data_IF_505734750949
#
_entry.id   IF_505734750949
#
_cell.length_a   1.000
_cell.length_b   1.000
_cell.length_c   1.000
_cell.angle_alpha   90.00
_cell.angle_beta   90.00
_cell.angle_gamma   90.00
#
_symmetry.space_group_name_H-M   'P 1'
#
loop_
_entity.id
_entity.type
_entity.pdbx_description
1 polymer ?
#
# COMPACT_ATOMS: atom_id res chain seq x y z
N UNK A 1 -37.98 -0.32 17.29
CA UNK A 1 -38.00 -1.55 16.15
C UNK A 1 -37.73 -2.85 16.87
N UNK A 2 -39.01 -3.84 16.54
CA UNK A 2 -39.18 -5.05 17.20
C UNK A 2 -38.32 -5.51 15.77
N UNK A 3 -37.42 -6.40 16.00
CA UNK A 3 -36.76 -7.00 14.87
C UNK A 3 -37.70 -8.59 14.81
N UNK A 4 -37.81 -8.66 13.12
CA UNK A 4 -38.69 -10.03 12.79
C UNK A 4 -40.10 -9.52 13.14
N UNK A 5 -40.70 -8.00 13.42
CA UNK A 5 -41.61 -7.90 13.22
C UNK A 5 -42.21 -6.56 12.49
N UNK A 6 -41.43 -5.77 12.85
CA UNK A 6 -41.78 -4.16 12.56
C UNK A 6 -40.04 -3.81 11.79
N UNK A 7 -38.83 -4.57 11.78
CA UNK A 7 -37.99 -4.44 10.99
C UNK A 7 -36.93 -5.65 10.78
N UNK A 8 -36.65 -5.91 9.88
CA UNK A 8 -35.80 -7.17 9.59
C UNK A 8 -33.63 -6.98 9.39
N UNK A 9 -32.98 -7.40 9.89
CA UNK A 9 -31.95 -7.32 9.48
C UNK A 9 -31.74 -7.93 8.16
N UNK A 10 -30.66 -7.17 7.07
CA UNK A 10 -29.97 -7.83 6.37
C UNK A 10 -28.50 -8.16 6.47
N UNK A 11 -28.41 -9.74 6.83
CA UNK A 11 -27.29 -10.15 7.45
C UNK A 11 -26.68 -10.24 6.32
N UNK A 12 -24.95 -10.11 6.06
CA UNK A 12 -24.32 -10.64 5.47
C UNK A 12 -23.26 -12.15 5.79
N UNK A 13 -23.09 -11.98 7.30
CA UNK A 13 -22.34 -13.48 7.78
C UNK A 13 -23.99 -13.74 8.79
N UNK A 14 -23.69 -15.16 9.28
CA UNK A 14 -24.63 -15.67 9.81
C UNK A 14 -24.71 -14.99 11.83
N UNK A 15 -23.30 -14.53 11.95
CA UNK A 15 -22.93 -14.34 12.98
C UNK A 15 -23.46 -13.08 13.40
N UNK A 16 -23.85 -12.07 12.32
CA UNK A 16 -24.09 -10.95 12.41
C UNK A 16 -23.22 -9.79 12.45
N UNK A 17 -21.58 -10.12 12.43
CA UNK A 17 -20.76 -9.37 12.92
C UNK A 17 -19.94 -8.64 11.10
N UNK A 18 -20.70 -9.39 10.35
CA UNK A 18 -19.90 -8.82 8.87
C UNK A 18 -18.90 -8.87 8.52
N UNK A 19 -18.22 -8.08 7.73
CA UNK A 19 -16.94 -8.42 7.14
C UNK A 19 -16.29 -6.72 8.23
N UNK A 20 -16.12 -6.78 9.16
CA UNK A 20 -15.80 -5.44 9.95
C UNK A 20 -14.44 -5.68 10.27
N UNK A 21 -14.53 -6.74 10.94
CA UNK A 21 -13.36 -7.57 10.97
C UNK A 21 -12.13 -7.50 10.50
N UNK A 22 -12.44 -8.23 8.60
CA UNK A 22 -11.77 -8.16 7.83
C UNK A 22 -11.38 -6.63 7.76
N UNK A 23 -12.10 -5.56 7.32
CA UNK A 23 -11.78 -4.02 7.01
C UNK A 23 -10.31 -3.80 8.00
N UNK A 24 -11.16 -3.68 9.09
CA UNK A 24 -10.39 -3.50 10.40
C UNK A 24 -8.59 -3.84 10.04
N UNK A 25 -8.32 -4.93 10.06
CA UNK A 25 -7.41 -5.84 10.03
C UNK A 25 -6.58 -5.46 8.98
N UNK A 26 -7.05 -5.07 7.64
CA UNK A 26 -6.22 -4.74 6.31
C UNK A 26 -6.04 -3.16 6.48
N UNK A 27 -7.09 -2.30 6.95
CA UNK A 27 -6.88 -1.12 6.87
C UNK A 27 -5.76 -0.38 8.00
N UNK A 28 -5.69 -1.26 8.79
CA UNK A 28 -4.57 -0.85 9.55
C UNK A 28 -3.01 -1.20 9.14
N UNK A 29 -3.08 -2.71 8.11
CA UNK A 29 -2.18 -2.89 7.88
C UNK A 29 -1.55 -2.21 6.64
N UNK A 30 -2.37 -1.30 5.63
CA UNK A 30 -2.22 -0.77 4.40
C UNK A 30 -2.01 0.39 4.64
N UNK A 31 -2.37 1.12 6.41
CA UNK A 31 -2.45 2.18 6.79
C UNK A 31 -0.77 2.46 6.81
N UNK A 32 -0.39 1.43 7.77
CA UNK A 32 1.30 1.46 8.18
C UNK A 32 1.82 0.96 6.95
N UNK A 33 1.77 0.42 5.98
CA UNK A 33 2.49 0.60 4.72
C UNK A 33 2.44 1.79 3.65
N UNK A 34 1.49 2.37 4.04
CA UNK A 34 1.27 3.66 2.94
C UNK A 34 2.58 4.37 3.79
N UNK A 35 2.42 5.04 5.17
CA UNK A 35 3.20 5.59 5.96
C UNK A 35 4.33 4.74 5.62
N UNK A 36 4.89 3.80 5.98
CA UNK A 36 6.34 3.40 5.37
C UNK A 36 7.13 3.74 3.83
N UNK A 37 5.91 3.44 3.14
CA UNK A 37 5.76 3.90 1.67
C UNK A 37 6.42 5.66 1.32
N UNK A 38 5.62 6.25 1.85
CA UNK A 38 5.65 7.93 2.06
C UNK A 38 6.75 7.97 2.61
N UNK A 39 7.53 7.44 3.92
CA UNK A 39 8.28 7.75 4.12
C UNK A 39 9.77 7.08 3.70
N UNK A 40 9.77 6.05 2.88
CA UNK A 40 10.87 6.09 2.30
C UNK A 40 11.40 6.32 1.15
N UNK A 41 10.06 7.48 0.18
CA UNK A 41 10.42 7.74 -0.66
C UNK A 41 11.15 8.88 0.13
N UNK A 42 10.29 10.16 0.52
CA UNK A 42 10.92 11.28 1.44
C UNK A 42 12.39 10.78 1.96
N UNK A 43 12.70 9.87 2.32
CA UNK A 43 14.57 9.49 2.93
C UNK A 43 14.82 9.04 1.59
N UNK A 44 14.54 8.65 0.36
CA UNK A 44 15.53 8.67 -0.56
C UNK A 44 15.72 9.73 -1.08
N UNK A 45 15.18 10.75 -0.89
CA UNK A 45 15.78 12.03 -0.95
C UNK A 45 16.46 12.81 -0.42
N UNK A 46 16.98 12.30 0.74
CA UNK A 46 18.15 12.89 1.61
C UNK A 46 19.43 11.97 1.16
N UNK A 47 19.86 12.06 0.46
CA UNK A 47 20.86 10.94 0.03
C UNK A 47 22.63 11.78 0.68
N UNK A 48 22.53 13.28 0.96
CA UNK A 48 23.74 13.31 1.85
C UNK A 48 23.47 14.07 2.85
N UNK A 49 24.32 14.11 3.59
CA UNK A 49 24.26 14.40 5.21
C UNK A 49 25.84 15.10 5.12
N UNK A 50 25.80 16.46 4.82
CA UNK A 50 26.86 17.22 4.70
C UNK A 50 27.28 18.52 6.27
N UNK A 51 27.80 17.79 7.00
CA UNK A 51 28.40 18.81 7.84
C UNK A 51 29.35 19.72 7.90
N UNK A 52 29.27 20.90 7.92
CA UNK A 52 30.92 21.82 8.26
C UNK A 52 31.14 22.45 9.54
N UNK A 53 32.17 22.71 9.52
CA UNK A 53 32.48 23.22 10.73
C UNK A 53 32.80 24.47 11.05
N UNK A 54 32.57 25.32 9.59
CA UNK A 54 32.28 26.88 9.93
C UNK A 54 31.36 27.01 8.95
N UNK A 55 30.68 28.73 9.73
CA UNK A 55 28.97 29.01 8.90
C UNK A 55 29.80 29.75 7.67
N UNK A 56 30.97 29.76 7.18
CA UNK A 56 31.67 30.10 5.96
C UNK A 56 31.33 29.08 4.75
N UNK A 57 31.96 27.48 5.77
CA UNK A 57 32.01 26.52 4.67
C UNK A 57 30.22 25.80 4.57
N UNK A 58 29.62 25.90 5.52
CA UNK A 58 28.08 25.80 5.50
C UNK A 58 27.10 26.10 4.64
N UNK A 59 27.53 27.78 4.44
CA UNK A 59 27.05 28.62 3.19
C UNK A 59 27.71 28.15 2.11
N UNK A 60 28.96 27.91 1.66
CA UNK A 60 29.52 27.36 0.36
C UNK A 60 28.58 25.88 0.01
N UNK A 61 28.62 25.50 0.99
CA UNK A 61 28.08 23.89 0.79
C UNK A 61 26.71 24.06 0.48
N UNK A 62 25.76 25.17 1.09
CA UNK A 62 24.71 25.11 0.74
C UNK A 62 24.06 25.86 -0.46
N UNK A 63 25.23 26.67 -1.17
CA UNK A 63 25.02 27.23 -2.56
C UNK A 63 25.52 26.12 -3.50
N UNK A 64 26.23 25.26 -3.06
CA UNK A 64 26.87 23.98 -4.42
C UNK A 64 25.55 23.40 -4.03
N UNK A 65 24.61 22.88 -3.33
CA UNK A 65 23.26 21.74 -3.33
C UNK A 65 22.54 22.61 -4.11
N UNK A 66 22.30 24.06 -3.72
CA UNK A 66 21.10 24.41 -4.77
C UNK A 66 21.31 24.78 -5.94
N UNK A 67 22.61 24.37 -6.48
CA UNK A 67 23.48 24.26 -8.02
C UNK A 67 23.04 22.95 -8.48
N UNK A 68 23.72 22.22 -7.82
CA UNK A 68 23.19 20.57 -7.95
C UNK A 68 21.47 20.54 -8.23
N UNK A 69 20.76 20.96 -7.25
CA UNK A 69 19.25 20.86 -7.05
C UNK A 69 18.90 21.35 -8.25
N UNK A 70 19.51 22.76 -9.16
CA UNK A 70 18.49 23.69 -10.37
C UNK A 70 19.14 22.76 -11.45
N UNK A 71 20.43 21.60 -11.77
CA UNK A 71 20.75 20.36 -12.73
C UNK A 71 21.61 20.47 -13.34
N UNK A 72 22.30 22.01 -12.81
CA UNK A 72 23.89 22.36 -13.37
C UNK A 72 24.64 21.18 -13.67
N UNK A 73 25.08 21.35 -14.67
CA UNK A 73 26.18 19.75 -15.04
C UNK A 73 27.38 19.82 -14.44
N UNK A 74 27.92 21.27 -14.28
CA UNK A 74 29.08 21.39 -13.49
C UNK A 74 29.04 22.67 -12.36
N UNK A 75 29.76 22.26 -11.25
CA UNK A 75 29.97 23.83 -9.84
C UNK A 75 31.26 23.73 -10.17
N UNK A 76 31.48 24.73 -10.33
CA UNK A 76 33.05 25.79 -10.11
C UNK A 76 32.85 25.76 -8.36
N UNK A 77 33.81 25.53 -7.67
CA UNK A 77 33.89 25.67 -5.98
C UNK A 77 35.46 26.34 -6.05
N UNK A 78 35.84 27.48 -4.83
CA UNK A 78 37.52 27.28 -4.67
C UNK A 78 37.67 25.86 -3.80
N UNK A 79 38.77 25.52 -4.00
CA UNK A 79 39.40 24.93 -3.82
C UNK A 79 40.31 24.97 -1.83
N UNK A 80 40.17 26.33 -2.04
CA UNK A 80 40.29 27.21 -0.81
C UNK A 80 39.79 26.82 0.62
N UNK A 81 37.96 26.35 -0.03
CA UNK A 81 37.08 26.33 1.18
C UNK A 81 37.05 24.60 1.88
N UNK A 82 38.67 24.21 0.80
CA UNK A 82 38.61 22.64 1.71
C UNK A 82 40.16 22.87 2.60
N UNK A 83 41.08 23.70 2.20
CA UNK A 83 42.38 24.33 3.00
C UNK A 83 41.82 25.01 4.08
N UNK A 84 41.39 24.43 5.37
CA UNK A 84 41.50 25.78 6.76
C UNK A 84 42.90 25.25 7.61
N UNK A 85 43.40 26.74 7.00
CA UNK A 85 45.07 27.19 7.62
C UNK A 85 45.38 27.14 9.09
N UNK A 86 44.48 26.65 9.99
CA UNK A 86 44.49 26.27 11.76
C UNK A 86 44.64 25.00 11.42
N UNK A 87 44.45 23.83 10.24
CA UNK A 87 44.87 22.37 10.93
C UNK A 87 45.75 21.85 10.11
N UNK A 88 47.07 21.81 11.15
CA UNK A 88 47.94 21.02 11.07
C UNK A 88 47.98 19.43 10.74
N UNK A 89 47.42 18.88 10.00
CA UNK A 89 47.08 18.12 9.63
C UNK A 89 45.82 17.96 9.04
N UNK A 90 45.33 16.57 7.79
CA UNK A 90 44.63 16.50 6.85
C UNK A 90 42.99 16.32 7.58
N UNK A 91 42.79 17.24 8.20
CA UNK A 91 40.98 17.21 8.04
C UNK A 91 40.23 18.35 7.27
N UNK A 92 39.84 17.37 6.56
CA UNK A 92 38.87 17.98 5.71
C UNK A 92 37.75 18.97 6.18
N UNK A 93 37.38 20.46 6.22
CA UNK A 93 36.32 21.09 6.95
C UNK A 93 34.83 20.63 6.62
N UNK A 94 34.85 19.73 5.69
CA UNK A 94 33.36 19.06 5.18
C UNK A 94 33.80 17.54 6.16
N UNK A 95 33.05 16.79 6.87
CA UNK A 95 32.55 15.30 6.95
C UNK A 95 31.01 15.70 6.16
N UNK A 96 31.51 14.50 5.09
CA UNK A 96 30.46 13.32 4.70
C UNK A 96 29.87 12.54 5.35
N UNK A 97 28.68 12.08 5.64
CA UNK A 97 28.25 11.28 5.82
C UNK A 97 27.84 10.00 4.72
N UNK A 98 28.39 9.46 4.15
CA UNK A 98 27.73 8.81 3.24
C UNK A 98 26.63 7.78 4.50
N UNK A 99 25.60 7.65 3.97
CA UNK A 99 24.93 6.65 4.40
C UNK A 99 25.07 5.26 3.34
N UNK A 100 25.51 4.50 3.87
CA UNK A 100 26.03 3.16 2.74
C UNK A 100 25.26 2.63 2.16
N UNK A 101 25.42 2.80 1.04
CA UNK A 101 24.95 2.55 -0.13
C UNK A 101 23.42 2.60 -0.42
N UNK A 102 23.09 3.93 -1.24
CA UNK A 102 21.39 3.74 -1.68
C UNK A 102 20.84 2.52 -1.69
N UNK A 103 21.26 1.74 -2.70
CA UNK A 103 20.97 0.39 -3.36
C UNK A 103 20.50 -0.47 -2.09
N UNK A 104 21.24 -0.46 -0.96
CA UNK A 104 20.72 -1.23 0.48
C UNK A 104 19.65 -0.98 1.15
N UNK A 105 19.11 0.90 0.82
CA UNK A 105 18.54 1.48 2.11
C UNK A 105 17.26 1.59 1.10
N UNK A 106 17.45 1.50 -0.30
CA UNK A 106 15.96 1.59 -0.97
C UNK A 106 14.80 0.39 -0.76
N UNK A 107 14.15 0.55 -0.39
CA UNK A 107 13.55 -0.63 0.14
C UNK A 107 11.74 -0.27 -0.50
N UNK A 108 11.44 0.67 -1.37
CA UNK A 108 10.47 1.14 -1.71
C UNK A 108 9.90 0.45 -2.66
N UNK A 109 10.10 -0.27 -3.25
CA UNK A 109 10.07 -1.15 -4.22
C UNK A 109 9.71 -2.36 -3.74
N UNK A 110 10.13 -2.49 -2.85
CA UNK A 110 9.87 -4.33 -1.99
C UNK A 110 8.50 -3.85 -0.94
N UNK A 111 8.32 -2.25 -0.43
CA UNK A 111 7.30 -2.20 0.15
C UNK A 111 5.93 -1.56 -0.75
N UNK A 112 6.09 -1.52 -1.78
CA UNK A 112 4.78 -1.56 -2.98
C UNK A 112 4.42 -2.90 -3.15
N UNK A 113 5.59 -4.00 -3.45
CA UNK A 113 5.05 -5.52 -3.57
C UNK A 113 4.41 -5.95 -2.87
N UNK A 114 4.78 -5.21 -1.33
CA UNK A 114 4.35 -6.45 0.21
C UNK A 114 3.14 -5.31 0.22
N UNK A 115 2.62 -3.96 -0.16
CA UNK A 115 1.21 -3.28 -0.42
C UNK A 115 0.43 -3.97 -1.25
N UNK A 116 1.22 -4.09 -2.22
CA UNK A 116 0.19 -4.73 -3.14
C UNK A 116 -0.36 -6.71 -3.29
N UNK A 117 0.40 -6.88 -2.16
CA UNK A 117 0.34 -8.71 -1.91
C UNK A 117 -0.69 -8.80 -0.63
N UNK A 118 -0.70 -7.47 -0.14
CA UNK A 118 -1.44 -7.20 1.26
C UNK A 118 -3.14 -6.71 0.80
N UNK A 119 -3.23 -6.21 -0.75
CA UNK A 119 -4.40 -5.66 -1.18
C UNK A 119 -4.88 -7.12 -2.18
N UNK A 120 -4.11 -7.98 -2.23
CA UNK A 120 -4.67 -9.15 -3.24
C UNK A 120 -5.50 -10.03 -2.10
N UNK A 121 -4.30 -9.77 -0.71
CA UNK A 121 -4.99 -10.88 0.31
C UNK A 121 -6.19 -10.54 0.65
N UNK A 122 -6.60 -9.01 0.69
CA UNK A 122 -8.14 -7.98 1.34
C UNK A 122 -9.14 -8.59 0.58
N UNK A 123 -8.66 -8.88 -0.74
CA UNK A 123 -9.58 -8.93 -2.19
C UNK A 123 -9.94 -10.04 -2.19
N UNK A 124 -8.79 -11.59 -2.16
CA UNK A 124 -9.26 -12.67 -1.85
C UNK A 124 -9.65 -13.06 -0.71
N UNK A 125 -9.57 -12.63 0.64
CA UNK A 125 -10.94 -12.70 1.82
C UNK A 125 -12.01 -12.11 1.90
N UNK A 126 -12.24 -11.23 0.90
CA UNK A 126 -13.86 -10.72 0.79
C UNK A 126 -14.02 -10.90 -1.08
N UNK A 127 -13.61 -12.27 -1.19
CA UNK A 127 -14.19 -13.02 -2.64
C UNK A 127 -14.15 -12.23 -3.72
N UNK A 128 -12.93 -11.62 -4.04
CA UNK A 128 -12.42 -11.30 -5.17
C UNK A 128 -11.26 -11.63 -5.90
N UNK A 129 -11.67 -12.11 -6.62
CA UNK A 129 -10.86 -13.15 -7.52
C UNK A 129 -9.39 -12.15 -7.71
N UNK A 130 -8.32 -12.74 -7.46
CA UNK A 130 -7.01 -11.80 -7.85
C UNK A 130 -5.71 -12.48 -8.29
N UNK A 131 -4.85 -12.16 -9.00
CA UNK A 131 -3.94 -12.93 -9.55
C UNK A 131 -2.84 -12.73 -8.81
N UNK A 132 -1.98 -13.55 -8.41
CA UNK A 132 -0.89 -13.16 -7.48
C UNK A 132 0.36 -12.38 -8.84
N UNK A 133 0.61 -10.85 -7.45
CA UNK A 133 2.11 -10.10 -8.16
C UNK A 133 3.16 -10.53 -8.99
N UNK A 134 3.42 -11.67 -7.70
CA UNK A 134 4.79 -12.11 -8.55
C UNK A 134 4.67 -13.20 -9.67
N UNK A 135 3.43 -13.39 -9.72
CA UNK A 135 3.57 -14.76 -10.82
C UNK A 135 2.98 -14.72 -12.33
N UNK A 136 3.02 -13.21 -12.45
CA UNK A 136 2.47 -12.48 -13.99
C UNK A 136 3.44 -13.21 -15.17
N UNK A 137 4.35 -14.21 -15.16
CA UNK A 137 4.95 -14.47 -16.43
C UNK A 137 4.72 -15.97 -16.21
N UNK A 138 4.10 -16.54 -15.12
CA UNK A 138 3.91 -18.00 -15.25
C UNK A 138 3.19 -18.38 -14.61
N UNK A 139 1.85 -18.02 -14.59
CA UNK A 139 0.42 -18.49 -14.22
C UNK A 139 0.28 -19.50 -14.46
N UNK A 140 0.48 -20.71 -14.00
CA UNK A 140 -0.49 -22.07 -14.66
C UNK A 140 -2.02 -21.89 -14.67
N UNK A 141 -3.06 -22.50 -15.76
CA UNK A 141 -4.11 -22.16 -15.42
C UNK A 141 -4.99 -22.70 -14.48
N UNK A 142 -4.73 -24.10 -14.01
CA UNK A 142 -5.30 -25.01 -12.66
C UNK A 142 -4.34 -23.86 -11.59
N UNK A 143 -3.81 -22.84 -11.29
CA UNK A 143 -3.61 -21.94 -10.23
C UNK A 143 -4.56 -20.61 -10.45
N UNK A 144 -4.62 -20.11 -11.20
CA UNK A 144 -5.81 -19.17 -11.51
C UNK A 144 -6.91 -19.91 -11.24
N UNK A 145 -7.39 -21.09 -11.73
CA UNK A 145 -8.86 -21.28 -11.21
C UNK A 145 -8.88 -22.16 -10.05
N UNK A 146 -7.93 -21.84 -9.34
CA UNK A 146 -7.95 -22.83 -7.94
C UNK A 146 -8.12 -21.47 -7.18
N UNK A 147 -7.65 -20.39 -7.47
CA UNK A 147 -7.78 -18.63 -6.68
C UNK A 147 -8.98 -18.45 -6.99
N UNK A 148 -9.90 -18.67 -8.15
CA UNK A 148 -11.08 -17.99 -8.73
C UNK A 148 -12.11 -19.28 -7.70
N UNK A 149 -11.70 -20.59 -7.40
CA UNK A 149 -12.98 -21.06 -6.97
C UNK A 149 -12.68 -20.78 -5.20
N UNK A 150 -11.58 -20.71 -5.00
CA UNK A 150 -11.53 -20.51 -3.68
C UNK A 150 -12.13 -19.12 -3.27
N UNK A 151 -12.03 -18.02 -3.87
CA UNK A 151 -12.58 -16.94 -3.81
C UNK A 151 -14.68 -17.24 -4.18
N UNK A 152 -14.68 -17.57 -4.85
CA UNK A 152 -16.04 -17.74 -4.90
C UNK A 152 -16.52 -18.38 -3.70
N UNK A 153 -15.89 -19.62 -3.36
CA UNK A 153 -16.49 -20.19 -2.13
C UNK A 153 -16.77 -19.46 -1.06
N UNK A 154 -16.07 -18.15 -0.81
CA UNK A 154 -16.13 -17.52 0.44
C UNK A 154 -17.07 -16.53 0.31
N UNK A 155 -17.40 -15.78 -0.96
CA UNK A 155 -18.72 -14.86 -1.25
C UNK A 155 -19.80 -15.77 -1.46
N UNK A 156 -20.24 -16.82 -2.03
CA UNK A 156 -21.34 -17.75 -2.12
C UNK A 156 -21.80 -17.83 -0.36
N UNK A 157 -20.90 -18.03 0.71
CA UNK A 157 -21.63 -18.26 2.09
C UNK A 157 -22.03 -16.44 2.50
N UNK A 158 -22.00 -15.44 2.01
CA UNK A 158 -22.24 -14.01 2.13
C UNK A 158 -23.70 -14.07 1.09
N UNK A 159 -23.30 -14.59 -0.36
CA UNK A 159 -24.59 -14.49 -1.32
C UNK A 159 -25.96 -14.69 -0.21
N UNK A 160 -25.43 -16.20 0.08
CA UNK A 160 -26.55 -17.25 0.76
C UNK A 160 -27.14 -16.61 2.34
N UNK A 161 -26.42 -16.50 2.65
CA UNK A 161 -27.18 -15.36 4.28
C UNK A 161 -27.61 -14.37 4.11
N UNK A 162 -27.39 -13.12 2.54
CA UNK A 162 -27.91 -12.26 2.65
C UNK A 162 -29.26 -12.29 1.73
N UNK A 163 -29.35 -13.78 0.97
CA UNK A 163 -30.45 -13.78 0.04
C UNK A 163 -31.32 -14.95 0.95
N UNK A 164 -31.15 -15.41 2.46
CA UNK A 164 -32.19 -16.08 2.98
C UNK A 164 -32.30 -14.66 4.30
N UNK A 165 -31.46 -14.19 4.21
CA UNK A 165 -32.34 -12.04 5.18
C UNK A 165 -33.31 -12.18 4.12
N UNK A 166 -33.30 -11.70 2.66
CA UNK A 166 -34.09 -11.28 1.74
C UNK A 166 -35.33 -11.65 1.82
N UNK A 167 -35.43 -13.04 2.05
CA UNK A 167 -36.50 -13.92 2.07
C UNK A 167 -37.11 -13.82 3.11
N UNK A 168 -36.99 -13.49 4.09
CA UNK A 168 -37.07 -13.31 5.78
C UNK A 168 -37.92 -11.26 5.35
N UNK A 169 -37.08 -10.89 4.86
CA UNK A 169 -37.58 -9.43 4.55
C UNK A 169 -39.08 -9.71 4.15
N UNK A 170 -39.28 -10.15 2.51
CA UNK A 170 -40.16 -10.38 2.05
C UNK A 170 -41.48 -10.83 2.25
N UNK A 171 -41.02 -11.91 3.68
CA UNK A 171 -42.52 -12.10 4.57
C UNK A 171 -43.04 -10.88 5.29
N UNK A 172 -42.24 -10.19 5.81
CA UNK A 172 -42.57 -8.85 6.43
C UNK A 172 -43.30 -7.81 5.13
N UNK A 173 -42.57 -7.64 3.98
CA UNK A 173 -43.16 -6.98 3.20
C UNK A 173 -42.99 -7.14 1.95
N UNK A 174 -44.27 -7.95 1.33
CA UNK A 174 -44.08 -8.44 0.45
C UNK A 174 -44.41 -8.07 -0.87
N UNK A 175 -44.08 -6.56 -0.58
CA UNK A 175 -43.82 -5.55 -2.32
C UNK A 175 -42.96 -5.22 -2.45
N UNK A 176 -42.02 -5.08 -1.38
CA UNK A 176 -40.57 -4.92 -1.41
C UNK A 176 -39.95 -5.65 -2.51
N UNK A 177 -39.15 -5.02 -3.72
CA UNK A 177 -38.17 -5.48 -4.74
C UNK A 177 -36.56 -5.51 -4.02
N UNK A 178 -35.92 -6.41 -3.56
CA UNK A 178 -35.03 -6.61 -2.88
C UNK A 178 -34.43 -7.98 -3.60
N UNK A 179 -33.46 -7.95 -4.44
CA UNK A 179 -32.72 -9.18 -5.07
C UNK A 179 -30.53 -9.03 -4.24
N UNK A 180 -29.86 -10.09 -4.27
CA UNK A 180 -28.68 -9.83 -4.01
C UNK A 180 -28.25 -10.72 -5.41
N UNK A 181 -26.61 -9.94 -5.94
CA UNK A 181 -26.31 -11.11 -6.68
C UNK A 181 -24.68 -10.92 -6.60
N UNK A 182 -23.50 -11.82 -7.22
CA UNK A 182 -22.53 -11.50 -7.16
C UNK A 182 -22.06 -10.72 -8.66
N UNK A 183 -21.02 -9.18 -8.60
CA UNK A 183 -20.75 -8.36 -9.20
C UNK A 183 -20.08 -9.46 -10.41
N UNK A 184 -18.85 -10.40 -9.79
CA UNK A 184 -18.56 -10.96 -10.57
C UNK A 184 -18.60 -12.96 -10.83
N UNK A 185 -19.27 -13.31 -11.52
CA UNK A 185 -19.65 -14.48 -12.05
C UNK A 185 -20.71 -14.49 -13.22
N UNK A 186 -21.32 -13.86 -13.74
CA UNK A 186 -22.47 -13.84 -14.55
C UNK A 186 -22.16 -13.71 -16.02
N UNK A 187 -20.87 -13.62 -16.02
CA UNK A 187 -20.36 -13.60 -18.13
C UNK A 187 -20.85 -15.11 -18.67
N UNK A 188 -21.91 -15.50 -18.20
CA UNK A 188 -22.05 -17.08 -19.37
C UNK A 188 -23.19 -17.52 -19.10
N UNK A 189 -24.43 -16.97 -19.12
CA UNK A 189 -25.70 -17.82 -19.10
C UNK A 189 -26.94 -16.04 -19.59
N UNK A 190 -26.56 -15.90 -20.52
CA UNK A 190 -27.44 -14.90 -21.26
C UNK A 190 -27.56 -14.75 -22.23
N UNK A 191 -27.71 -16.03 -23.37
CA UNK A 191 -27.88 -16.12 -24.77
C UNK A 191 -29.48 -16.45 -25.03
#
# INVERSE_FOLDING_TARGET
FKLGSQAQLLKLTPDYYGVWDIIDYYAEKLSMLDVSINSSIVNSKFAYLLGAKTKGAAQALKKLLDQINKGEPAVIYDSRIFDDPSSKGDVSPFQTWFRDSMKNNYITSDLLQDFQTLLNDFDREIGIPTIPYQKKERLVQSEAESTEIDAKARSIVWINTLDSSIKEVKQLYPDIKLSARLRYGEAGEGG
#
